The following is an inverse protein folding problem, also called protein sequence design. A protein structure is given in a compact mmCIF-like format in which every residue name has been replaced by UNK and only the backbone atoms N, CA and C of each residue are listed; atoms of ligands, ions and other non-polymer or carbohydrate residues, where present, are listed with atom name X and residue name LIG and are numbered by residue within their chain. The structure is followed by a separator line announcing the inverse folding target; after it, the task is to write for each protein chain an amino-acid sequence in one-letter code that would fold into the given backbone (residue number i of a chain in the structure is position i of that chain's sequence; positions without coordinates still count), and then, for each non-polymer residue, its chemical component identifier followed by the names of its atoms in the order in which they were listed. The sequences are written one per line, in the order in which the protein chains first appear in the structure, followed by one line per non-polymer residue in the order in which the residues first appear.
data_IF_326580526190
#
_entry.id   IF_326580526190
#
_cell.length_a   1.000
_cell.length_b   1.000
_cell.length_c   1.000
_cell.angle_alpha   90.00
_cell.angle_beta   90.00
_cell.angle_gamma   90.00
#
_symmetry.space_group_name_H-M   'P 1'
#
loop_
_entity.id
_entity.type
_entity.pdbx_description
1 polymer ?
#
# COMPACT_ATOMS: atom_id res chain seq x y z
N UNK A 1 18.39 38.06 -22.74
CA UNK A 1 18.05 37.14 -24.30
C UNK A 1 17.44 35.62 -23.23
N UNK A 2 16.53 35.79 -24.35
CA UNK A 2 15.40 34.37 -24.25
C UNK A 2 16.14 33.25 -24.87
N UNK A 3 16.48 31.64 -23.98
CA UNK A 3 16.75 30.80 -24.33
C UNK A 3 15.34 30.13 -24.54
N UNK A 4 14.62 29.92 -25.88
CA UNK A 4 13.60 29.14 -26.39
C UNK A 4 14.35 27.62 -26.82
N UNK A 5 14.43 26.77 -26.26
CA UNK A 5 14.95 25.44 -26.18
C UNK A 5 13.59 24.85 -25.61
N UNK A 6 12.16 24.43 -26.23
CA UNK A 6 11.68 24.06 -25.32
C UNK A 6 11.85 22.29 -25.25
N UNK A 7 11.95 21.79 -24.17
CA UNK A 7 12.92 20.39 -24.05
C UNK A 7 11.61 19.53 -24.62
N UNK A 8 11.75 18.04 -24.94
CA UNK A 8 11.31 17.22 -25.22
C UNK A 8 10.19 17.12 -24.34
N UNK A 9 8.98 16.86 -24.64
CA UNK A 9 7.67 16.55 -23.52
C UNK A 9 8.29 15.28 -23.04
N UNK A 10 9.05 14.13 -23.79
CA UNK A 10 9.23 13.32 -22.63
C UNK A 10 10.79 13.83 -21.54
N UNK A 11 11.01 13.97 -21.65
CA UNK A 11 12.13 14.64 -20.73
C UNK A 11 11.85 15.43 -19.35
N UNK A 12 10.69 16.22 -19.61
CA UNK A 12 9.87 16.99 -18.58
C UNK A 12 8.66 15.87 -18.22
N UNK A 13 8.06 15.15 -18.76
CA UNK A 13 7.49 13.69 -18.21
C UNK A 13 8.42 12.93 -17.26
N UNK A 14 9.72 12.66 -17.79
CA UNK A 14 10.88 11.92 -17.26
C UNK A 14 10.93 12.10 -15.70
N UNK A 15 11.49 13.87 -15.76
CA UNK A 15 12.04 14.56 -14.98
C UNK A 15 10.85 14.95 -13.30
N UNK A 16 9.40 14.85 -14.03
CA UNK A 16 8.99 15.23 -12.99
C UNK A 16 8.55 13.68 -12.54
N UNK A 17 8.31 12.88 -13.03
CA UNK A 17 8.23 10.96 -12.91
C UNK A 17 8.94 10.96 -11.33
N UNK A 18 10.37 11.40 -11.74
CA UNK A 18 11.59 10.85 -10.78
C UNK A 18 11.72 11.37 -9.65
N UNK A 19 11.57 12.95 -9.68
CA UNK A 19 12.36 13.75 -8.73
C UNK A 19 10.62 14.42 -8.05
N UNK A 20 9.39 14.10 -8.38
CA UNK A 20 8.04 15.15 -7.91
C UNK A 20 7.72 13.46 -7.54
N UNK A 21 6.95 12.76 -8.16
CA UNK A 21 5.85 11.94 -8.57
C UNK A 21 5.68 10.66 -7.61
N UNK A 22 7.02 10.10 -8.03
CA UNK A 22 7.35 8.69 -6.91
C UNK A 22 8.27 9.18 -5.75
N UNK A 23 8.69 10.27 -5.59
CA UNK A 23 9.52 10.06 -4.14
C UNK A 23 9.35 9.99 -3.26
N UNK A 24 9.22 9.14 -2.58
CA UNK A 24 9.17 8.72 -1.27
C UNK A 24 8.39 7.74 -1.27
N UNK A 25 7.97 6.45 -2.77
CA UNK A 25 7.09 5.81 -3.08
C UNK A 25 8.15 4.44 -3.18
N UNK A 26 7.78 3.45 -2.89
CA UNK A 26 8.32 1.93 -3.25
C UNK A 26 9.48 2.26 -4.59
N UNK A 27 9.26 3.25 -5.29
CA UNK A 27 10.21 3.48 -6.87
C UNK A 27 11.09 4.19 -6.44
N UNK A 28 11.32 4.73 -4.77
CA UNK A 28 12.74 5.86 -5.15
C UNK A 28 14.02 5.60 -5.04
N UNK A 29 13.80 4.08 -5.56
CA UNK A 29 15.34 4.21 -6.06
C UNK A 29 15.36 4.68 -7.53
N UNK A 30 14.36 4.20 -8.45
CA UNK A 30 14.60 4.61 -9.55
C UNK A 30 15.33 5.54 -10.09
N UNK A 31 15.73 6.89 -9.31
CA UNK A 31 16.40 7.97 -10.07
C UNK A 31 18.17 7.04 -9.80
N UNK A 32 18.42 6.50 -8.77
CA UNK A 32 19.90 5.48 -8.93
C UNK A 32 19.91 5.13 -9.93
N UNK A 33 18.80 4.04 -10.23
CA UNK A 33 19.20 2.87 -11.69
C UNK A 33 18.61 3.39 -13.30
N UNK A 34 18.17 4.96 -12.71
CA UNK A 34 18.03 5.40 -14.39
C UNK A 34 19.32 6.77 -14.54
N UNK A 35 20.16 7.12 -13.79
CA UNK A 35 21.69 7.33 -14.05
C UNK A 35 22.43 6.58 -13.95
N UNK A 36 22.41 4.94 -14.24
CA UNK A 36 23.27 4.28 -14.41
C UNK A 36 23.47 3.87 -16.01
N UNK A 37 22.50 4.13 -16.67
CA UNK A 37 21.84 2.64 -17.57
C UNK A 37 22.27 3.98 -18.87
N UNK A 38 22.58 3.26 -19.81
CA UNK A 38 22.81 3.76 -21.28
C UNK A 38 21.26 4.47 -21.85
N UNK A 39 20.92 5.66 -22.83
CA UNK A 39 19.98 6.42 -23.32
C UNK A 39 18.70 5.81 -23.52
N UNK A 40 19.24 4.57 -24.37
CA UNK A 40 18.58 3.25 -24.91
C UNK A 40 18.57 1.86 -23.92
N UNK A 41 17.50 1.70 -23.78
CA UNK A 41 17.02 0.12 -22.62
C UNK A 41 15.63 0.28 -22.61
N UNK A 42 15.32 -0.95 -21.68
CA UNK A 42 14.32 -1.53 -21.40
C UNK A 42 13.26 -0.57 -20.59
N UNK A 43 14.09 0.02 -19.78
CA UNK A 43 13.82 1.08 -18.27
C UNK A 43 13.54 2.29 -18.96
N UNK A 44 13.78 2.69 -19.93
CA UNK A 44 13.53 4.29 -20.52
C UNK A 44 12.53 4.62 -21.32
N UNK A 45 12.01 3.10 -22.39
CA UNK A 45 10.86 3.42 -22.76
C UNK A 45 9.61 3.51 -21.59
N UNK A 46 9.59 2.46 -20.51
CA UNK A 46 9.36 2.61 -19.12
C UNK A 46 8.81 3.08 -18.48
N UNK A 47 9.53 4.48 -18.18
CA UNK A 47 10.27 5.58 -17.49
C UNK A 47 9.39 6.54 -18.55
N UNK A 48 9.17 6.67 -19.45
CA UNK A 48 9.11 7.71 -20.55
C UNK A 48 7.63 7.33 -20.49
N UNK A 49 6.74 5.62 -20.39
CA UNK A 49 5.42 5.65 -20.67
C UNK A 49 4.99 6.17 -19.10
N UNK A 50 5.10 5.91 -17.77
CA UNK A 50 4.85 6.07 -16.70
C UNK A 50 4.76 7.36 -16.66
N UNK A 51 5.61 8.44 -16.81
CA UNK A 51 6.00 9.88 -17.26
C UNK A 51 5.42 10.64 -17.27
N UNK A 52 4.89 10.06 -18.76
CA UNK A 52 3.79 10.85 -19.95
C UNK A 52 2.30 10.63 -19.09
N UNK A 53 2.07 9.44 -18.42
CA UNK A 53 1.24 8.96 -17.88
C UNK A 53 0.49 10.01 -16.69
N UNK A 54 1.77 9.96 -15.76
CA UNK A 54 1.58 10.76 -14.33
C UNK A 54 1.41 12.54 -14.26
N UNK A 55 2.28 12.40 -16.09
CA UNK A 55 2.37 14.10 -16.24
C UNK A 55 0.87 14.51 -16.57
N UNK A 56 0.43 13.62 -17.65
CA UNK A 56 -1.05 13.40 -17.97
C UNK A 56 -1.98 13.78 -16.80
N UNK A 57 -1.83 13.04 -15.86
CA UNK A 57 -3.13 13.47 -14.66
C UNK A 57 -2.83 14.51 -13.58
N UNK A 58 -1.29 14.92 -13.30
CA UNK A 58 -1.33 15.81 -12.75
C UNK A 58 -1.70 17.36 -13.76
N UNK A 59 -1.32 17.18 -14.68
CA UNK A 59 -1.42 18.57 -15.66
C UNK A 59 -3.44 18.67 -16.26
N UNK A 60 -3.82 17.65 -15.99
CA UNK A 60 -5.13 17.13 -16.90
C UNK A 60 -5.04 17.43 -17.95
N UNK A 61 -3.89 16.82 -18.90
CA UNK A 61 -3.58 17.14 -20.51
C UNK A 61 -3.93 15.83 -21.01
N UNK A 62 -4.89 14.97 -21.02
CA UNK A 62 -5.05 13.49 -21.73
C UNK A 62 -4.91 13.12 -22.66
N UNK A 63 -4.49 14.42 -23.87
CA UNK A 63 -3.92 14.24 -25.37
C UNK A 63 -1.99 13.61 -24.85
N UNK A 64 -1.83 13.48 -23.68
CA UNK A 64 -0.36 12.82 -23.20
C UNK A 64 -0.54 11.53 -23.32
N UNK A 65 -1.60 10.74 -22.70
CA UNK A 65 -1.95 9.45 -22.79
C UNK A 65 -1.84 8.70 -24.29
N UNK A 66 -2.01 9.13 -25.25
CA UNK A 66 -1.68 8.79 -26.58
C UNK A 66 -0.04 8.67 -26.71
N UNK A 67 0.45 9.62 -26.06
CA UNK A 67 2.04 9.13 -26.33
C UNK A 67 2.63 8.31 -25.54
N UNK A 68 2.07 8.31 -24.07
CA UNK A 68 2.09 7.33 -23.29
C UNK A 68 2.08 5.80 -23.23
N UNK A 69 1.37 5.75 -24.33
CA UNK A 69 1.05 4.19 -24.56
C UNK A 69 1.39 3.78 -25.55
N UNK A 70 2.00 5.12 -26.44
CA UNK A 70 3.15 4.44 -27.85
C UNK A 70 4.44 3.66 -27.11
N UNK A 71 4.94 4.47 -25.80
CA UNK A 71 5.80 3.88 -25.19
C UNK A 71 5.77 2.78 -23.94
N UNK A 72 4.51 2.64 -23.64
CA UNK A 72 3.80 1.47 -23.19
C UNK A 72 4.15 0.04 -24.02
N UNK A 73 3.77 0.15 -25.36
CA UNK A 73 3.96 -1.00 -26.05
C UNK A 73 5.05 -1.16 -26.58
N UNK A 74 5.97 0.05 -26.66
CA UNK A 74 7.58 -0.01 -26.75
C UNK A 74 8.19 -1.08 -25.20
N UNK A 75 8.16 -0.38 -24.38
CA UNK A 75 8.43 -1.12 -23.17
C UNK A 75 8.18 -2.47 -23.19
N UNK A 76 6.87 -2.80 -23.14
CA UNK A 76 6.57 -4.75 -23.78
C UNK A 76 7.42 -5.08 -24.31
N UNK A 77 7.75 -4.47 -25.66
CA UNK A 77 8.34 -5.54 -26.31
C UNK A 77 9.92 -5.40 -25.86
N UNK A 78 10.02 -4.34 -25.76
CA UNK A 78 11.47 -4.43 -24.58
C UNK A 78 11.79 -5.45 -23.74
N UNK A 79 10.99 -5.50 -22.84
CA UNK A 79 10.96 -6.23 -21.77
C UNK A 79 10.79 -8.21 -21.85
N UNK A 80 10.01 -8.13 -23.65
CA UNK A 80 9.88 -9.80 -23.64
C UNK A 80 11.20 -9.68 -24.76
N UNK A 81 11.96 -8.84 -25.23
CA UNK A 81 13.03 -9.31 -25.77
C UNK A 81 13.73 -9.72 -24.73
N UNK A 82 14.25 -8.40 -23.90
CA UNK A 82 15.00 -8.87 -22.25
C UNK A 82 14.60 -10.36 -22.25
N UNK A 83 13.57 -10.91 -21.39
CA UNK A 83 13.44 -12.08 -21.00
C UNK A 83 14.05 -13.31 -21.72
N UNK A 84 14.35 -13.10 -22.86
CA UNK A 84 14.61 -14.21 -24.14
C UNK A 84 15.93 -14.44 -23.78
N UNK A 85 17.01 -13.64 -23.26
CA UNK A 85 18.37 -13.63 -22.05
C UNK A 85 17.90 -13.42 -20.98
N UNK A 86 18.76 -15.16 -20.12
CA UNK A 86 18.76 -15.58 -18.89
C UNK A 86 19.54 -14.19 -18.40
N UNK A 87 20.50 -13.85 -18.93
CA UNK A 87 21.37 -12.71 -18.45
C UNK A 87 20.51 -11.85 -17.85
N UNK A 88 20.28 -11.05 -19.33
CA UNK A 88 19.41 -9.84 -19.07
C UNK A 88 18.49 -9.99 -18.06
N UNK A 89 17.64 -11.36 -18.31
CA UNK A 89 16.30 -11.40 -17.29
C UNK A 89 16.70 -10.86 -15.69
N UNK A 90 17.94 -11.08 -15.69
CA UNK A 90 18.15 -10.92 -14.08
C UNK A 90 18.49 -9.21 -13.93
N UNK A 91 18.64 -8.55 -14.64
CA UNK A 91 18.71 -7.22 -14.62
C UNK A 91 18.10 -6.21 -13.69
N UNK A 92 18.59 -5.22 -13.32
CA UNK A 92 17.37 -4.77 -12.25
C UNK A 92 16.57 -3.73 -12.91
N UNK A 93 16.91 -3.35 -14.35
CA UNK A 93 16.46 -2.45 -14.86
C UNK A 93 14.66 -2.91 -16.02
N UNK A 94 15.03 -4.18 -16.12
CA UNK A 94 13.91 -5.25 -16.35
C UNK A 94 12.89 -5.18 -15.02
N UNK A 95 13.78 -5.89 -14.33
CA UNK A 95 12.24 -6.11 -13.16
C UNK A 95 11.79 -4.68 -12.66
N UNK A 96 12.61 -3.81 -12.66
CA UNK A 96 12.18 -2.07 -12.11
C UNK A 96 10.87 -2.06 -13.32
N UNK A 97 11.34 -2.34 -14.71
CA UNK A 97 10.42 -2.48 -15.81
C UNK A 97 9.18 -2.48 -15.35
N UNK A 98 9.37 -3.87 -14.88
CA UNK A 98 8.26 -5.23 -15.07
C UNK A 98 7.21 -4.31 -13.98
N UNK A 99 7.51 -4.11 -12.75
CA UNK A 99 6.88 -3.47 -11.51
C UNK A 99 6.71 -1.59 -12.11
N UNK A 100 6.74 -1.14 -13.09
CA UNK A 100 7.22 0.33 -13.67
C UNK A 100 5.70 0.04 -14.58
N UNK A 101 5.47 -0.70 -15.50
CA UNK A 101 4.27 -1.01 -16.09
C UNK A 101 3.25 -1.57 -15.48
N UNK A 102 3.73 -2.18 -14.62
CA UNK A 102 2.79 -2.65 -13.37
C UNK A 102 1.74 -1.19 -13.11
N UNK A 103 2.29 -0.41 -12.49
CA UNK A 103 2.29 1.38 -12.00
C UNK A 103 1.72 1.80 -12.96
N UNK A 104 2.28 2.25 -14.70
CA UNK A 104 1.12 2.57 -15.38
C UNK A 104 0.25 2.08 -15.92
N UNK A 105 -0.18 0.73 -15.56
CA UNK A 105 -1.41 0.26 -15.72
C UNK A 105 -2.22 0.74 -14.95
N UNK A 106 -1.75 1.04 -13.35
CA UNK A 106 -2.64 1.50 -12.08
C UNK A 106 -3.09 3.08 -12.42
N UNK A 107 -2.25 3.42 -13.16
CA UNK A 107 -2.34 5.09 -13.51
C UNK A 107 -3.68 4.92 -14.69
N UNK A 108 -3.74 4.45 -15.18
CA UNK A 108 -4.06 4.33 -16.81
C UNK A 108 -5.37 3.38 -17.42
N UNK A 109 -5.35 2.35 -16.75
CA UNK A 109 -6.29 1.59 -16.77
C UNK A 109 -7.32 1.13 -15.79
N UNK A 110 -8.87 2.21 -16.41
CA UNK A 110 -9.31 2.95 -15.48
C UNK A 110 -10.54 1.65 -14.77
N UNK A 111 -10.55 0.69 -14.57
CA UNK A 111 -11.26 -0.51 -14.63
C UNK A 111 -10.68 -1.16 -13.38
N UNK A 112 -11.36 -1.12 -11.87
CA UNK A 112 -11.55 -1.83 -10.84
C UNK A 112 -11.03 -3.13 -10.99
N UNK A 113 -11.69 -3.96 -12.26
CA UNK A 113 -11.69 -5.43 -12.25
C UNK A 113 -11.02 -6.18 -13.50
N UNK A 114 -9.74 -5.60 -13.64
CA UNK A 114 -8.23 -6.32 -14.12
C UNK A 114 -7.08 -7.05 -13.10
N UNK A 115 -7.99 -7.96 -12.30
CA UNK A 115 -7.53 -8.49 -11.75
C UNK A 115 -6.12 -10.05 -12.63
N UNK A 116 -6.69 -9.83 -13.71
CA UNK A 116 -5.49 -10.82 -14.57
C UNK A 116 -4.67 -10.34 -15.24
N UNK A 117 -4.41 -8.98 -15.62
CA UNK A 117 -3.27 -8.08 -16.12
C UNK A 117 -2.21 -8.21 -14.53
N UNK A 118 -2.85 -7.84 -13.71
CA UNK A 118 -2.22 -7.83 -12.44
C UNK A 118 -1.24 -8.81 -11.75
N UNK A 119 -2.10 -10.06 -11.87
CA UNK A 119 -1.90 -11.52 -11.43
C UNK A 119 -0.28 -12.17 -12.21
N UNK A 120 -1.07 -11.45 -13.68
CA UNK A 120 0.38 -12.04 -14.70
C UNK A 120 1.86 -11.07 -14.24
N UNK A 121 1.60 -9.72 -13.86
CA UNK A 121 2.96 -9.35 -13.65
C UNK A 121 3.15 -9.44 -12.01
N UNK A 122 2.82 -9.95 -11.33
CA UNK A 122 3.14 -9.97 -9.68
C UNK A 122 3.91 -11.58 -9.69
N UNK A 123 3.26 -12.67 -10.51
CA UNK A 123 4.05 -13.85 -10.78
C UNK A 123 5.17 -13.47 -11.93
N UNK A 124 5.02 -13.04 -12.66
CA UNK A 124 6.34 -12.90 -13.48
C UNK A 124 7.96 -12.11 -12.99
N UNK A 125 7.13 -10.70 -11.69
CA UNK A 125 8.14 -10.63 -10.76
C UNK A 125 8.49 -11.35 -10.22
N UNK A 126 7.78 -12.87 -9.26
CA UNK A 126 8.30 -13.45 -8.33
C UNK A 126 9.41 -14.22 -8.96
N UNK A 127 8.70 -14.53 -10.70
CA UNK A 127 9.72 -15.79 -11.10
C UNK A 127 11.69 -15.24 -11.67
N UNK A 128 11.46 -13.88 -11.65
CA UNK A 128 12.51 -13.01 -11.41
C UNK A 128 13.29 -12.95 -10.30
N UNK A 129 12.32 -12.79 -9.83
CA UNK A 129 13.28 -12.75 -8.38
C UNK A 129 13.90 -14.34 -7.68
N UNK A 130 13.15 -15.10 -7.89
CA UNK A 130 13.65 -16.87 -8.22
C UNK A 130 14.65 -16.90 -8.76
N UNK A 131 14.49 -16.51 -10.09
CA UNK A 131 16.21 -16.36 -11.05
C UNK A 131 17.03 -15.74 -10.51
N UNK A 132 17.18 -14.71 -9.89
CA UNK A 132 18.41 -13.67 -9.40
C UNK A 132 18.55 -14.21 -7.95
N UNK A 133 17.64 -15.24 -7.43
CA UNK A 133 18.16 -15.85 -6.17
C UNK A 133 19.28 -15.12 -5.02
N UNK A 134 19.97 -15.21 -4.34
CA UNK A 134 20.40 -14.08 -3.20
C UNK A 134 21.40 -12.94 -3.99
N UNK A 135 22.00 -13.30 -4.84
CA UNK A 135 22.67 -12.40 -5.60
C UNK A 135 22.17 -11.23 -5.46
N UNK A 136 20.80 -10.72 -5.79
CA UNK A 136 19.78 -9.45 -5.56
C UNK A 136 20.24 -8.62 -4.37
N UNK A 137 20.39 -9.33 -3.09
CA UNK A 137 20.70 -9.18 -1.57
C UNK A 137 22.39 -8.14 -1.76
N UNK A 138 23.13 -8.20 -2.22
CA UNK A 138 24.31 -7.71 -2.38
C UNK A 138 24.75 -6.68 -2.78
N UNK A 139 23.17 -5.82 -3.45
CA UNK A 139 23.46 -4.37 -3.72
C UNK A 139 22.25 -3.75 -3.22
N UNK A 140 21.99 -2.65 -2.48
CA UNK A 140 20.82 -1.41 -2.29
C UNK A 140 19.73 -2.12 -3.23
N UNK A 141 19.65 -1.19 -4.55
CA UNK A 141 18.66 -1.38 -5.79
C UNK A 141 18.50 -3.12 -5.16
N UNK A 142 19.11 -3.77 -5.58
CA UNK A 142 18.27 -5.49 -5.79
C UNK A 142 17.47 -5.89 -4.32
N UNK A 143 18.13 -5.01 -3.36
CA UNK A 143 17.44 -5.01 -2.13
C UNK A 143 15.86 -4.35 -2.15
N UNK A 144 15.67 -3.50 -2.31
CA UNK A 144 14.74 -2.17 -2.43
C UNK A 144 13.62 -2.92 -3.72
N UNK A 145 14.41 -3.60 -4.88
CA UNK A 145 13.28 -4.00 -5.70
C UNK A 145 13.09 -5.18 -5.17
N UNK A 146 13.63 -5.59 -4.48
CA UNK A 146 13.16 -6.92 -3.57
C UNK A 146 11.87 -6.81 -2.68
N UNK A 147 11.99 -6.08 -1.94
CA UNK A 147 11.44 -5.00 -0.82
C UNK A 147 9.81 -5.31 -1.28
N UNK A 148 10.21 -4.60 -2.96
CA UNK A 148 9.05 -3.84 -3.32
C UNK A 148 8.02 -4.85 -4.04
N UNK A 149 8.54 -6.27 -4.63
CA UNK A 149 8.07 -7.30 -5.17
C UNK A 149 7.49 -8.29 -3.83
N UNK A 150 8.54 -8.43 -2.70
CA UNK A 150 7.67 -9.15 -1.74
C UNK A 150 6.67 -8.57 -0.73
N UNK A 151 6.66 -7.26 -0.72
CA UNK A 151 5.06 -6.78 -0.55
C UNK A 151 4.06 -6.75 -1.23
N UNK A 152 4.34 -6.71 -2.80
CA UNK A 152 3.07 -6.95 -4.00
C UNK A 152 2.33 -8.13 -3.78
N UNK A 153 3.35 -9.39 -3.34
CA UNK A 153 3.25 -10.85 -3.43
C UNK A 153 2.75 -10.57 -2.24
N UNK A 154 2.59 -10.86 -0.89
CA UNK A 154 2.00 -10.48 0.25
C UNK A 154 0.94 -10.13 0.21
N UNK A 155 0.57 -8.60 -0.12
CA UNK A 155 -0.52 -8.35 -0.44
C UNK A 155 -1.35 -8.98 -1.27
N UNK A 156 -1.41 -9.53 -2.48
CA UNK A 156 -1.50 -10.45 -3.62
C UNK A 156 -2.11 -11.85 -2.68
N UNK A 157 -1.68 -12.02 -1.82
CA UNK A 157 -1.96 -13.35 -1.50
C UNK A 157 -2.97 -13.21 -0.30
N UNK A 158 -3.00 -11.79 0.27
CA UNK A 158 -4.21 -11.64 1.70
C UNK A 158 -5.32 -11.58 0.56
N UNK A 159 -5.52 -10.69 -0.19
CA UNK A 159 -6.32 -10.63 -0.96
C UNK A 159 -7.08 -11.25 -1.66
N UNK A 160 -6.47 -12.68 -1.88
CA UNK A 160 -6.97 -13.94 -2.91
C UNK A 160 -7.11 -14.95 -1.64
N UNK A 161 -6.72 -14.89 -1.17
CA UNK A 161 -6.98 -15.78 0.33
C UNK A 161 -5.97 -16.76 0.15
N UNK A 162 -4.67 -17.09 -0.44
CA UNK A 162 -3.79 -17.69 -0.33
C UNK A 162 -2.46 -17.53 0.01
N UNK A 163 -1.97 -18.31 0.32
CA UNK A 163 -0.54 -18.61 0.99
C UNK A 163 0.54 -17.36 0.61
N UNK A 164 1.37 -16.98 1.41
CA UNK A 164 2.94 -16.05 0.53
C UNK A 164 3.38 -17.31 0.32
N UNK A 165 4.27 -17.43 -1.34
CA UNK A 165 4.82 -18.49 -1.54
C UNK A 165 5.99 -19.10 -0.72
N UNK A 166 6.32 -20.16 -0.42
CA UNK A 166 7.53 -20.81 0.26
C UNK A 166 8.91 -20.14 -0.19
N UNK A 167 9.53 -20.32 -1.28
CA UNK A 167 10.06 -19.56 -2.20
C UNK A 167 10.56 -17.96 -1.46
N UNK A 168 10.05 -17.36 -1.50
CA UNK A 168 9.50 -16.25 -0.60
C UNK A 168 9.89 -15.98 0.56
N UNK A 169 9.37 -17.00 1.23
CA UNK A 169 9.62 -17.20 3.16
C UNK A 169 10.84 -16.85 2.95
N UNK A 170 11.49 -18.50 2.69
CA UNK A 170 12.70 -18.78 2.61
C UNK A 170 13.85 -17.33 2.21
N UNK A 171 13.28 -16.67 1.47
CA UNK A 171 14.37 -15.09 0.86
C UNK A 171 14.34 -14.04 1.90
N UNK A 172 12.64 -14.13 2.51
CA UNK A 172 13.20 -12.92 3.43
C UNK A 172 13.66 -13.96 5.12
N UNK A 173 13.67 -14.87 5.64
CA UNK A 173 14.41 -15.80 6.32
C UNK A 173 15.96 -15.30 6.10
N UNK A 174 16.01 -15.81 5.21
CA UNK A 174 17.62 -15.62 4.59
C UNK A 174 17.92 -13.64 5.27
N UNK A 175 17.24 -12.79 4.12
CA UNK A 175 17.54 -11.48 4.78
C UNK A 175 17.67 -10.94 5.96
N UNK A 176 16.58 -11.57 7.22
CA UNK A 176 16.30 -11.40 8.38
C UNK A 176 17.49 -12.02 9.14
N UNK A 177 18.25 -13.15 8.77
CA UNK A 177 19.35 -13.57 9.48
C UNK A 177 20.42 -13.52 9.03
N UNK A 178 20.72 -12.70 7.97
CA UNK A 178 22.13 -12.27 7.17
C UNK A 178 22.50 -10.94 7.28
N UNK A 179 21.03 -10.18 7.34
CA UNK A 179 21.66 -8.55 7.12
C UNK A 179 21.17 -7.68 8.84
N UNK A 180 22.04 -6.89 8.65
CA UNK A 180 21.97 -5.83 9.65
C UNK A 180 20.68 -5.13 8.99
N UNK A 181 20.04 -5.19 8.66
CA UNK A 181 18.38 -4.62 8.57
C UNK A 181 17.21 -4.19 9.42
N UNK A 182 17.34 -3.21 9.88
CA UNK A 182 16.74 -2.49 10.64
C UNK A 182 14.72 -2.19 10.01
N UNK A 183 14.51 -2.93 8.58
CA UNK A 183 13.54 -1.90 7.75
C UNK A 183 12.69 -3.75 8.46
N UNK A 184 11.63 -2.59 8.72
CA UNK A 184 10.64 -3.65 9.39
C UNK A 184 9.96 -4.44 8.39
N UNK A 185 9.69 -4.40 7.06
CA UNK A 185 9.21 -5.36 5.97
C UNK A 185 9.99 -7.04 5.88
N UNK A 186 11.66 -6.83 6.37
CA UNK A 186 12.17 -7.95 6.75
C UNK A 186 12.29 -8.56 8.34
N UNK A 187 11.34 -8.06 9.33
CA UNK A 187 11.38 -8.23 10.55
C UNK A 187 10.53 -9.10 10.89
N UNK A 188 10.73 -10.81 11.78
CA UNK A 188 10.27 -11.94 12.14
C UNK A 188 10.28 -11.91 13.43
N UNK A 189 8.79 -12.44 13.80
CA UNK A 189 8.00 -13.19 13.01
C UNK A 189 7.32 -11.93 12.20
N UNK A 190 6.55 -12.43 11.13
CA UNK A 190 5.69 -11.11 9.89
C UNK A 190 4.07 -11.42 10.19
N UNK A 191 3.50 -10.17 10.64
CA UNK A 191 2.39 -10.30 10.58
C UNK A 191 1.44 -10.39 9.51
N UNK A 192 1.66 -9.90 8.19
CA UNK A 192 1.50 -9.86 6.93
C UNK A 192 1.45 -11.10 6.07
N UNK A 193 2.63 -11.85 6.44
CA UNK A 193 3.15 -13.55 6.26
C UNK A 193 1.32 -14.19 7.33
N UNK A 194 1.81 -14.19 8.53
CA UNK A 194 0.39 -14.62 9.47
C UNK A 194 -0.61 -14.52 8.72
N UNK A 195 -0.84 -13.24 8.73
CA UNK A 195 -2.25 -12.96 8.12
C UNK A 195 -2.91 -13.84 6.70
N UNK A 196 -2.09 -13.55 6.03
CA UNK A 196 -2.56 -14.10 4.47
C UNK A 196 -2.32 -15.73 4.86
N UNK A 197 -1.63 -16.48 5.72
CA UNK A 197 -1.82 -17.49 6.11
C UNK A 197 -2.98 -18.30 6.94
N UNK A 198 -3.80 -17.26 7.87
CA UNK A 198 -4.91 -17.50 8.44
C UNK A 198 -6.24 -17.06 7.78
N UNK A 199 -6.34 -16.41 6.65
CA UNK A 199 -7.08 -16.34 5.65
C UNK A 199 -7.32 -17.20 4.71
N UNK A 200 -6.40 -18.00 4.37
CA UNK A 200 -5.74 -19.29 3.65
C UNK A 200 -6.72 -20.15 3.82
N UNK A 201 -6.15 -20.47 5.56
CA UNK A 201 -6.57 -21.97 6.24
C UNK A 201 -8.47 -21.66 6.69
N UNK A 202 -8.57 -20.41 6.54
CA UNK A 202 -10.21 -20.42 6.44
C UNK A 202 -10.67 -20.82 5.42
N UNK A 203 -10.24 -20.21 4.47
CA UNK A 203 -11.24 -20.35 3.07
C UNK A 203 -11.04 -22.03 2.74
N UNK A 204 -9.98 -22.40 2.79
CA UNK A 204 -9.94 -24.17 2.99
C UNK A 204 -10.49 -24.86 3.60
N UNK A 205 -11.03 -24.21 4.89
CA UNK A 205 -11.66 -24.52 6.15
C UNK A 205 -10.69 -25.47 7.11
N UNK A 206 -9.53 -25.33 7.01
CA UNK A 206 -8.53 -25.76 8.10
C UNK A 206 -8.59 -25.27 9.38
N UNK A 207 -9.15 -23.86 9.52
CA UNK A 207 -9.28 -23.11 10.44
C UNK A 207 -10.59 -22.63 10.60
N UNK A 208 -11.49 -23.48 10.90
CA UNK A 208 -13.09 -22.71 11.29
C UNK A 208 -14.08 -22.65 12.68
N UNK A 209 -13.03 -23.18 13.66
CA UNK A 209 -13.65 -22.87 15.14
C UNK A 209 -13.47 -21.57 15.19
N UNK A 210 -14.50 -20.72 15.91
CA UNK A 210 -14.25 -19.22 16.11
C UNK A 210 -12.97 -18.31 17.06
N UNK A 211 -13.38 -19.60 18.55
CA UNK A 211 -12.20 -19.38 19.11
C UNK A 211 -10.90 -19.50 18.75
N UNK A 212 -10.38 -20.22 17.77
CA UNK A 212 -9.03 -20.56 17.46
C UNK A 212 -8.96 -19.49 16.28
N UNK A 213 -9.66 -18.84 15.56
CA UNK A 213 -9.49 -18.04 14.60
C UNK A 213 -9.03 -16.51 15.54
N UNK A 214 -9.81 -16.23 16.63
CA UNK A 214 -9.84 -15.37 17.98
C UNK A 214 -8.21 -15.25 18.08
N UNK A 215 -7.17 -16.65 18.92
CA UNK A 215 -6.51 -17.01 19.44
C UNK A 215 -5.13 -16.68 18.21
N UNK A 216 -5.24 -16.74 17.32
CA UNK A 216 -4.58 -16.85 15.87
C UNK A 216 -4.25 -15.06 16.10
N UNK A 217 -5.51 -14.35 15.66
CA UNK A 217 -5.86 -13.05 15.35
C UNK A 217 -4.98 -12.49 17.10
N UNK A 218 -5.14 -12.82 17.86
CA UNK A 218 -3.99 -12.04 19.48
C UNK A 218 -3.19 -12.11 19.15
N UNK A 219 -2.59 -13.99 19.08
CA UNK A 219 -0.90 -13.86 18.67
C UNK A 219 -0.59 -12.90 17.54
N UNK A 220 -1.02 -12.71 16.24
CA UNK A 220 -0.31 -11.23 15.31
C UNK A 220 -0.83 -10.16 16.01
N UNK A 221 -1.68 -9.81 16.60
CA UNK A 221 -1.47 -8.75 17.47
C UNK A 221 -0.41 -7.90 18.52
N UNK A 222 -0.25 -9.33 19.07
CA UNK A 222 1.06 -9.18 20.19
C UNK A 222 2.60 -8.87 19.55
N UNK A 223 2.31 -9.94 18.16
CA UNK A 223 3.41 -9.73 17.29
C UNK A 223 3.41 -7.79 17.05
N UNK A 224 2.27 -7.56 16.50
CA UNK A 224 2.34 -6.19 16.00
C UNK A 224 2.99 -4.91 17.22
N UNK A 225 2.70 -5.22 18.69
CA UNK A 225 2.75 -4.52 19.62
C UNK A 225 4.23 -4.97 20.27
N UNK A 226 4.59 -5.86 19.70
CA UNK A 226 6.36 -6.12 20.21
C UNK A 226 7.05 -5.35 19.47
N UNK A 227 6.77 -5.09 17.28
CA UNK A 227 7.41 -4.72 16.81
C UNK A 227 7.51 -3.06 16.98
N UNK A 228 6.07 -2.40 17.36
CA UNK A 228 6.35 -1.10 17.41
C UNK A 228 7.08 -1.01 19.02
N UNK A 229 7.06 -1.52 20.01
CA UNK A 229 8.01 -1.34 21.26
C UNK A 229 9.38 -1.10 20.47
N UNK A 230 9.94 -1.98 19.73
CA UNK A 230 11.44 -2.02 19.78
C UNK A 230 11.84 -0.90 18.41
N UNK A 231 10.95 -0.34 17.96
CA UNK A 231 11.07 1.18 17.33
C UNK A 231 12.03 1.92 17.76
N UNK A 232 13.14 2.69 16.85
CA UNK A 232 14.10 3.37 17.20
C UNK A 232 13.49 4.80 17.60
N UNK A 233 13.38 5.65 18.61
CA UNK A 233 13.08 6.96 18.65
C UNK A 233 12.69 7.70 17.62
N UNK A 234 13.71 8.01 16.61
CA UNK A 234 13.55 9.04 15.66
C UNK A 234 11.92 8.17 14.83
N UNK A 235 11.41 7.09 15.16
CA UNK A 235 10.05 6.69 14.56
C UNK A 235 9.13 6.46 15.25
N UNK A 236 9.53 7.20 16.44
CA UNK A 236 7.74 7.40 17.17
C UNK A 236 7.57 9.13 16.54
N UNK A 237 5.77 9.15 16.81
CA UNK A 237 5.58 10.64 16.70
C UNK A 237 5.03 10.89 18.14
N UNK A 238 5.10 12.60 17.65
CA UNK A 238 4.69 13.49 18.47
C UNK A 238 3.39 13.62 18.57
N UNK A 239 2.59 14.01 19.42
CA UNK A 239 1.05 14.10 19.71
C UNK A 239 0.79 15.34 20.03
N UNK A 240 0.21 15.81 19.16
CA UNK A 240 -0.30 17.96 19.57
C UNK A 240 -2.14 17.38 19.49
N UNK A 241 -2.04 18.53 20.23
CA UNK A 241 -3.57 19.04 20.91
C UNK A 241 -4.14 19.99 20.31
N UNK A 242 -4.86 19.90 19.81
CA UNK A 242 -5.43 21.08 19.01
C UNK A 242 -6.18 21.88 19.91
N UNK A 243 -5.79 23.11 19.96
CA UNK A 243 -5.78 24.27 20.37
C UNK A 243 -7.25 25.58 20.23
N UNK A 244 -7.40 24.62 18.61
CA UNK A 244 -8.87 25.53 18.36
C UNK A 244 -9.35 24.35 17.44
N UNK A 245 -10.63 24.01 17.98
CA UNK A 245 -11.47 22.90 17.13
C UNK A 245 -11.83 23.35 15.88
N UNK A 246 -10.92 22.89 14.41
CA UNK A 246 -11.54 23.12 13.59
C UNK A 246 -12.56 22.74 13.22
N UNK A 247 -13.65 23.37 11.79
CA UNK A 247 -14.92 23.21 11.69
C UNK A 247 -15.12 21.68 11.37
N UNK A 248 -14.78 20.52 11.61
CA UNK A 248 -15.44 19.70 11.03
C UNK A 248 -15.73 18.65 12.32
N UNK A 249 -14.90 19.14 13.90
CA UNK A 249 -15.92 18.58 14.67
C UNK A 249 -15.09 17.00 15.25
N UNK A 250 -14.75 16.90 14.52
CA UNK A 250 -14.41 15.08 14.61
C UNK A 250 -13.06 15.01 15.26
N UNK A 251 -11.79 15.94 14.50
CA UNK A 251 -10.14 15.63 15.27
C UNK A 251 -10.24 16.19 16.68
N UNK A 252 -10.00 15.26 17.48
CA UNK A 252 -9.12 15.68 19.10
C UNK A 252 -7.76 16.26 19.18
N UNK A 253 -6.84 15.20 18.14
CA UNK A 253 -5.50 15.58 18.22
C UNK A 253 -4.75 15.53 16.65
N UNK A 254 -3.29 16.00 16.59
CA UNK A 254 -2.65 15.07 15.25
C UNK A 254 -1.45 15.08 15.58
N UNK A 255 -1.43 14.10 14.54
CA UNK A 255 -0.14 13.47 14.79
C UNK A 255 1.36 13.56 13.95
N UNK A 256 2.52 13.79 14.59
CA UNK A 256 3.48 14.20 13.43
C UNK A 256 4.41 13.59 13.87
N UNK A 257 5.25 13.30 12.56
CA UNK A 257 5.56 12.40 12.09
C UNK A 257 7.48 13.22 11.59
N UNK A 258 8.19 12.13 11.43
CA UNK A 258 9.58 12.90 11.46
C UNK A 258 9.65 12.80 9.83
N UNK A 259 9.07 11.99 9.24
CA UNK A 259 8.68 11.85 7.51
C UNK A 259 7.58 10.70 7.15
N UNK A 260 6.68 11.42 6.24
CA UNK A 260 6.33 10.37 5.70
C UNK A 260 5.98 8.55 5.53
N UNK A 261 7.13 8.47 5.59
CA UNK A 261 7.45 6.94 5.30
C UNK A 261 7.37 6.24 7.11
N UNK A 262 7.71 7.16 7.92
CA UNK A 262 7.25 6.72 9.06
C UNK A 262 5.75 6.66 9.50
N UNK A 263 5.19 7.90 8.90
CA UNK A 263 3.92 8.02 9.21
C UNK A 263 3.01 6.37 8.26
N UNK A 264 3.35 6.02 7.05
CA UNK A 264 2.91 5.02 6.31
C UNK A 264 2.93 3.56 7.57
N UNK A 265 4.10 3.72 7.72
CA UNK A 265 4.70 2.09 8.32
C UNK A 265 3.58 2.44 9.83
N UNK A 266 3.60 3.84 10.17
CA UNK A 266 2.63 3.76 11.64
C UNK A 266 0.56 3.40 11.17
N UNK A 267 0.29 4.03 10.09
CA UNK A 267 -0.71 3.03 9.04
C UNK A 267 -0.86 1.90 8.95
N UNK A 268 0.23 1.31 8.42
CA UNK A 268 0.20 -0.34 8.31
C UNK A 268 -0.42 -0.99 9.64
N UNK A 269 0.64 -0.32 10.58
CA UNK A 269 0.00 -1.07 11.70
C UNK A 269 -1.22 -1.13 12.23
N UNK A 270 -1.54 0.22 12.26
CA UNK A 270 -3.12 0.58 12.60
C UNK A 270 -4.66 -0.26 11.46
N UNK A 271 -3.27 -0.25 10.20
CA UNK A 271 -4.70 -1.06 9.44
C UNK A 271 -4.97 -2.39 9.84
N UNK A 272 -3.50 -2.95 10.48
CA UNK A 272 -3.58 -4.64 11.18
C UNK A 272 -4.30 -4.41 12.79
N UNK A 273 -4.25 -3.52 13.25
CA UNK A 273 -4.83 -3.83 14.24
C UNK A 273 -6.61 -3.67 13.80
N UNK A 274 -7.09 -2.70 12.80
CA UNK A 274 -8.48 -2.72 12.47
C UNK A 274 -8.82 -3.78 11.84
N UNK A 275 -8.06 -4.47 11.20
CA UNK A 275 -8.32 -5.57 10.20
C UNK A 275 -8.52 -6.62 11.55
N UNK A 276 -7.39 -6.99 12.20
CA UNK A 276 -7.49 -7.90 13.42
C UNK A 276 -8.36 -7.96 14.86
N UNK A 277 -9.04 -6.84 14.31
CA UNK A 277 -9.62 -6.61 15.76
C UNK A 277 -11.28 -6.70 15.36
N UNK A 278 -11.62 -6.16 14.47
CA UNK A 278 -12.72 -6.70 13.63
C UNK A 278 -12.94 -8.20 13.93
N UNK A 279 -12.09 -8.82 13.48
CA UNK A 279 -12.34 -10.44 12.93
C UNK A 279 -12.37 -10.95 14.63
N UNK A 280 -11.85 -10.34 15.35
CA UNK A 280 -11.96 -11.22 16.54
C UNK A 280 -13.71 -10.53 17.11
N UNK A 281 -13.64 -9.21 16.77
CA UNK A 281 -15.16 -9.09 17.31
C UNK A 281 -16.47 -9.86 16.33
N UNK A 282 -16.02 -10.11 15.12
CA UNK A 282 -16.82 -10.35 14.25
C UNK A 282 -17.11 -12.27 14.87
N UNK A 283 -16.10 -13.48 15.07
CA UNK A 283 -15.87 -13.97 16.19
C UNK A 283 -16.39 -14.30 17.19
N UNK A 284 -16.15 -13.58 17.98
CA UNK A 284 -16.56 -13.35 19.10
C UNK A 284 -17.72 -13.52 19.37
N UNK A 285 -18.80 -12.61 18.36
CA UNK A 285 -20.38 -12.44 18.64
C UNK A 285 -20.92 -14.02 18.01
N UNK A 286 -20.01 -14.58 17.39
CA UNK A 286 -20.70 -15.98 16.65
C UNK A 286 -20.37 -17.15 18.38
N UNK A 287 -19.18 -17.21 18.79
CA UNK A 287 -19.10 -17.65 19.69
C UNK A 287 -20.28 -17.24 21.12
N UNK A 288 -20.49 -16.03 21.19
CA UNK A 288 -21.60 -15.60 22.11
C UNK A 288 -22.72 -16.18 21.40
N UNK A 289 -23.12 -16.06 20.49
CA UNK A 289 -24.54 -16.63 20.25
C UNK A 289 -24.49 -18.32 19.99
N UNK A 290 -23.61 -18.92 20.21
CA UNK A 290 -23.75 -20.32 20.08
C UNK A 290 -23.62 -20.72 22.02
N UNK A 291 -23.02 -19.56 23.11
CA UNK A 291 -23.59 -19.87 24.22
C UNK A 291 -24.43 -19.93 24.60
N UNK A 292 -25.31 -18.46 23.99
CA UNK A 292 -26.39 -18.16 24.87
C UNK A 292 -27.25 -17.76 23.69
N UNK A 293 -27.81 -18.89 22.96
CA UNK A 293 -29.40 -19.28 21.96
C UNK A 293 -30.14 -18.76 22.24
N UNK A 294 -30.83 -18.26 23.55
CA UNK A 294 -31.94 -17.76 24.00
C UNK A 294 -31.74 -16.31 23.93
N UNK A 295 -30.74 -15.65 23.97
CA UNK A 295 -30.97 -14.07 23.72
C UNK A 295 -31.51 -13.48 22.45
N UNK A 296 -32.67 -12.80 22.82
CA UNK A 296 -33.28 -12.13 21.54
C UNK A 296 -32.58 -11.36 21.05
N UNK A 297 -32.47 -10.95 19.76
CA UNK A 297 -32.69 -9.69 18.92
C UNK A 297 -32.36 -8.54 19.19
N UNK A 298 -33.04 -8.06 20.32
CA UNK A 298 -32.49 -6.16 20.50
C UNK A 298 -31.09 -6.03 21.44
N UNK A 299 -30.08 -5.99 20.41
CA UNK A 299 -28.78 -5.87 20.73
C UNK A 299 -27.85 -7.13 21.38
N UNK A 300 -27.05 -7.89 20.91
CA UNK A 300 -26.59 -8.78 21.82
C UNK A 300 -25.32 -8.10 22.68
N UNK A 301 -25.82 -8.48 23.86
CA UNK A 301 -25.37 -7.57 25.11
C UNK A 301 -23.46 -8.08 24.73
N UNK A 302 -22.57 -6.90 24.20
CA UNK A 302 -21.87 -7.76 23.52
C UNK A 302 -20.49 -8.11 25.12
N UNK A 303 -19.71 -8.82 24.74
CA UNK A 303 -19.34 -9.27 25.48
C UNK A 303 -17.77 -8.31 25.66
N UNK A 304 -17.19 -8.80 26.64
CA UNK A 304 -16.38 -7.79 27.06
C UNK A 304 -14.80 -7.61 26.27
N UNK A 305 -15.25 -8.82 25.50
CA UNK A 305 -14.14 -9.12 24.26
C UNK A 305 -14.26 -8.45 23.01
N UNK A 306 -15.09 -8.45 22.93
CA UNK A 306 -16.31 -7.96 21.97
C UNK A 306 -16.04 -6.23 21.97
N UNK A 307 -16.11 -5.64 23.21
CA UNK A 307 -16.46 -4.08 23.32
C UNK A 307 -14.79 -3.76 23.29
N UNK A 308 -13.79 -4.36 23.68
CA UNK A 308 -12.49 -4.30 23.57
C UNK A 308 -12.26 -4.14 22.47
N UNK A 309 -12.49 -5.31 21.44
CA UNK A 309 -12.15 -5.42 19.83
C UNK A 309 -12.34 -4.11 19.42
N UNK A 310 -14.14 -3.60 19.59
CA UNK A 310 -14.04 -2.42 19.08
C UNK A 310 -13.59 -0.97 19.75
N UNK A 311 -13.26 -1.37 20.82
CA UNK A 311 -12.79 0.31 21.29
C UNK A 311 -11.07 -0.06 20.51
N UNK A 312 -10.39 -1.50 20.25
CA UNK A 312 -9.26 -1.01 19.62
C UNK A 312 -9.54 -0.53 18.38
N UNK A 313 -10.30 -1.07 17.58
CA UNK A 313 -11.00 -0.77 15.85
C UNK A 313 -10.91 1.18 16.07
N UNK A 314 -11.98 1.29 17.46
CA UNK A 314 -12.03 3.14 17.01
C UNK A 314 -10.93 3.66 17.09
N UNK A 315 -9.78 3.12 18.47
CA UNK A 315 -8.73 4.00 18.86
C UNK A 315 -7.43 4.46 17.45
N UNK A 316 -7.36 2.73 16.96
CA UNK A 316 -6.93 2.77 15.22
C UNK A 316 -7.42 3.80 14.66
N UNK A 317 -8.60 4.15 13.74
CA UNK A 317 -9.15 5.05 13.12
C UNK A 317 -9.12 6.15 13.83
N UNK A 318 -9.19 6.52 14.73
CA UNK A 318 -8.65 7.87 15.25
C UNK A 318 -7.33 8.23 15.07
N UNK A 319 -6.22 7.20 15.39
CA UNK A 319 -4.86 7.63 14.68
C UNK A 319 -5.31 7.60 13.22
N UNK A 320 -5.39 6.63 12.66
CA UNK A 320 -5.58 6.99 10.96
C UNK A 320 -5.85 8.50 10.92
N UNK A 321 -7.20 8.60 11.38
CA UNK A 321 -7.78 10.26 10.86
C UNK A 321 -6.95 11.40 11.06
N UNK A 322 -6.06 10.86 12.52
CA UNK A 322 -4.99 12.36 13.15
C UNK A 322 -3.53 12.37 12.42
N UNK A 323 -3.20 11.23 11.55
CA UNK A 323 -2.48 11.04 11.13
C UNK A 323 -2.34 11.81 9.32
N UNK A 324 -3.84 12.04 8.96
CA UNK A 324 -3.74 12.81 7.99
C UNK A 324 -3.46 15.03 8.44
N UNK A 325 -2.27 15.20 8.12
CA UNK A 325 -1.60 16.58 8.30
C UNK A 325 -2.53 17.91 8.29
N UNK A 326 -2.37 18.70 9.46
CA UNK A 326 -2.81 19.93 8.24
C UNK A 326 -2.01 20.42 7.23
N UNK A 327 -1.40 19.55 6.44
CA UNK A 327 -0.57 19.70 5.44
C UNK A 327 -1.10 20.07 4.12
N UNK A 328 -2.68 20.17 4.34
CA UNK A 328 -3.55 20.94 3.22
C UNK A 328 -4.01 22.25 3.13
N UNK A 329 -3.48 22.48 4.55
CA UNK A 329 -3.54 23.50 5.39
C UNK A 329 -2.91 24.95 4.53
N UNK A 330 -1.26 24.82 4.61
CA UNK A 330 -0.55 25.83 4.59
C UNK A 330 1.10 25.78 3.59
N UNK A 331 1.01 24.34 3.13
CA UNK A 331 2.17 24.15 2.18
C UNK A 331 1.74 23.19 1.15
N UNK A 332 1.28 23.33 0.30
CA UNK A 332 1.03 22.50 -1.20
C UNK A 332 2.66 22.09 -2.06
N UNK A 333 3.24 22.85 -1.58
CA UNK A 333 4.80 22.46 -2.46
C UNK A 333 5.69 21.87 -2.06
N UNK A 334 5.16 20.74 -0.85
CA UNK A 334 6.25 19.83 -0.13
C UNK A 334 5.73 18.81 0.24
N UNK A 335 4.69 18.35 -0.54
CA UNK A 335 4.18 17.20 -0.03
C UNK A 335 3.90 16.35 -1.76
N UNK A 336 4.52 15.27 -1.47
CA UNK A 336 4.66 14.11 -2.53
C UNK A 336 3.17 13.91 -2.69
N UNK A 337 2.84 13.70 -4.43
CA UNK A 337 2.23 12.65 -5.22
C UNK A 337 1.89 11.39 -3.98
N UNK A 338 3.27 10.39 -3.71
CA UNK A 338 2.88 9.62 -3.40
C UNK A 338 2.61 9.37 -1.19
N UNK A 339 2.66 10.22 -1.17
CA UNK A 339 2.04 10.97 0.68
C UNK A 339 0.48 10.64 0.37
N UNK A 340 -0.02 11.50 -0.87
CA UNK A 340 -1.57 11.24 -1.22
C UNK A 340 -2.04 9.78 -1.31
N UNK A 341 -1.36 9.16 -2.21
CA UNK A 341 -1.52 7.95 -2.47
C UNK A 341 -1.63 7.00 -1.60
N UNK A 342 -0.46 6.93 -0.11
CA UNK A 342 -0.32 5.88 0.81
C UNK A 342 -1.35 6.27 1.48
N UNK A 343 -2.32 7.62 1.97
CA UNK A 343 -3.57 7.72 2.45
C UNK A 343 -4.57 7.41 2.14
N UNK A 344 -5.05 6.73 1.04
CA UNK A 344 -5.90 5.96 0.16
C UNK A 344 -6.89 5.01 0.78
N UNK A 345 -5.88 4.27 1.34
CA UNK A 345 -6.18 2.73 1.90
C UNK A 345 -6.43 3.05 3.07
N UNK A 346 -5.75 3.46 4.16
CA UNK A 346 -5.90 3.67 5.59
C UNK A 346 -7.40 4.42 5.89
N UNK A 347 -7.61 5.66 5.01
CA UNK A 347 -8.79 6.33 4.97
C UNK A 347 -9.89 5.52 4.53
N UNK A 348 -9.37 4.61 3.81
CA UNK A 348 -11.02 3.08 3.18
C UNK A 348 -11.25 2.37 4.45
N UNK A 349 -9.75 1.30 4.80
CA UNK A 349 -10.18 1.13 5.78
C UNK A 349 -10.87 1.61 6.75
N UNK A 350 -10.60 2.57 7.77
CA UNK A 350 -11.05 3.24 8.53
C UNK A 350 -12.51 3.67 8.48
N UNK A 351 -12.80 4.40 6.90
CA UNK A 351 -14.46 4.49 6.58
C UNK A 351 -15.33 3.44 6.08
N UNK A 352 -14.65 2.38 5.82
CA UNK A 352 -15.54 1.64 5.14
C UNK A 352 -15.91 0.36 6.63
N UNK A 353 -14.95 0.27 7.85
CA UNK A 353 -15.19 -0.57 8.70
C UNK A 353 -16.86 -0.07 9.50
N UNK A 354 -17.52 -1.40 9.85
CA UNK A 354 -18.60 -1.53 9.93
C UNK A 354 -18.71 -1.21 11.70
N UNK A 355 -17.68 -0.80 12.52
CA UNK A 355 -17.86 -0.47 14.15
C UNK A 355 -17.85 0.46 14.02
N UNK A 356 -16.78 1.39 13.07
CA UNK A 356 -16.98 3.36 13.18
C UNK A 356 -17.99 4.24 13.34
N UNK A 357 -18.37 5.50 13.96
CA UNK A 357 -19.66 5.98 13.88
C UNK A 357 -19.68 6.79 12.57
N UNK A 358 -20.55 6.96 11.90
CA UNK A 358 -20.68 7.68 10.73
C UNK A 358 -20.22 8.68 10.42
N UNK A 359 -19.65 9.98 11.26
CA UNK A 359 -18.50 10.76 11.13
C UNK A 359 -17.44 10.41 10.55
N UNK A 360 -16.85 9.55 11.57
CA UNK A 360 -15.30 8.97 10.84
C UNK A 360 -15.42 8.49 9.12
N UNK A 361 -16.05 7.72 8.64
CA UNK A 361 -16.67 7.64 7.15
C UNK A 361 -17.47 9.01 6.27
N UNK A 362 -18.02 10.11 6.89
CA UNK A 362 -18.17 11.74 6.30
C UNK A 362 -16.58 11.72 6.26
N UNK A 363 -15.87 11.88 7.45
CA UNK A 363 -14.61 12.37 7.88
C UNK A 363 -13.79 11.78 6.61
N UNK A 364 -13.70 10.45 6.43
CA UNK A 364 -12.98 9.17 5.44
C UNK A 364 -13.33 10.33 4.19
N UNK A 365 -14.45 9.96 3.70
CA UNK A 365 -15.33 10.68 2.05
C UNK A 365 -14.17 11.92 1.89
N UNK A 366 -14.52 12.93 2.73
CA UNK A 366 -13.88 13.80 2.89
C UNK A 366 -12.69 14.30 2.52
N UNK A 367 -11.79 13.64 3.19
CA UNK A 367 -10.27 13.67 3.01
C UNK A 367 -9.74 13.07 1.79
N UNK A 368 -10.33 11.92 1.15
CA UNK A 368 -10.51 10.73 -0.12
C UNK A 368 -10.66 12.09 -1.44
N UNK A 369 -12.08 12.73 -1.39
CA UNK A 369 -12.03 14.15 -2.06
C UNK A 369 -11.36 14.56 -2.15
N UNK A 370 -10.65 15.32 -0.96
CA UNK A 370 -9.32 16.16 -0.92
C UNK A 370 -8.58 15.74 -1.46
N UNK A 371 -8.09 14.35 -1.26
CA UNK A 371 -6.59 13.67 -1.41
C UNK A 371 -6.88 14.26 -3.49
N UNK A 372 -8.02 13.17 -3.47
CA UNK A 372 -8.42 13.16 -5.56
C UNK A 372 -8.17 14.75 -5.96
N UNK A 373 -9.03 15.96 -5.07
CA UNK A 373 -8.75 17.13 -6.09
C UNK A 373 -6.67 17.66 -5.72
N UNK A 374 -6.28 17.38 -5.14
CA UNK A 374 -5.37 18.31 -4.84
C UNK A 374 -4.25 17.55 -5.68
N UNK A 375 -3.88 16.28 -5.57
CA UNK A 375 -3.07 14.84 -6.04
C UNK A 375 -3.53 14.40 -7.14
N UNK A 376 -4.51 14.97 -7.74
CA UNK A 376 -5.09 14.31 -9.13
C UNK A 376 -5.22 12.57 -9.19
N UNK A 377 -5.39 12.25 -8.21
CA UNK A 377 -5.44 10.74 -8.01
C UNK A 377 -7.23 10.09 -8.36
N UNK A 378 -7.61 9.57 -9.42
CA UNK A 378 -8.49 9.02 -9.36
C UNK A 378 -8.73 8.09 -8.38
N UNK A 379 -8.24 7.27 -7.89
CA UNK A 379 -8.40 6.06 -6.89
C UNK A 379 -8.74 6.69 -5.68
N UNK A 380 -8.22 7.80 -5.14
CA UNK A 380 -9.04 8.72 -3.84
C UNK A 380 -10.83 9.12 -4.44
N UNK A 381 -10.67 9.11 -5.91
CA UNK A 381 -12.15 9.73 -5.95
C UNK A 381 -12.86 8.14 -5.60
N UNK A 382 -12.45 7.39 -6.62
CA UNK A 382 -13.03 5.79 -6.55
C UNK A 382 -13.25 5.43 -5.36
N UNK A 383 -12.37 5.53 -4.09
CA UNK A 383 -12.68 5.21 -2.79
C UNK A 383 -13.40 5.67 -2.19
N UNK A 384 -13.91 6.90 -1.92
CA UNK A 384 -14.64 7.59 -1.78
C UNK A 384 -16.60 7.61 -2.08
N UNK A 385 -16.02 7.03 -3.47
CA UNK A 385 -17.12 6.96 -4.19
C UNK A 385 -17.73 5.36 -3.31
N UNK A 386 -17.02 4.54 -3.53
CA UNK A 386 -17.58 3.36 -2.59
C UNK A 386 -17.61 3.26 -1.24
N UNK A 387 -17.38 4.12 -0.59
CA UNK A 387 -17.79 4.73 0.81
C UNK A 387 -18.67 4.99 0.63
N UNK A 388 -19.47 6.04 0.00
CA UNK A 388 -20.73 6.69 -0.45
C UNK A 388 -21.60 5.39 -0.67
N UNK A 389 -21.52 4.75 -1.62
CA UNK A 389 -22.47 3.67 -1.99
C UNK A 389 -22.34 2.22 -0.79
N UNK A 390 -21.63 2.36 -0.20
CA UNK A 390 -21.45 1.53 1.38
C UNK A 390 -20.45 0.19 0.93
N UNK A 391 -19.83 0.06 0.07
CA UNK A 391 -19.16 -0.76 -0.57
C UNK A 391 -17.95 -1.41 1.05
N UNK A 392 -18.00 -2.30 1.71
CA UNK A 392 -17.01 -2.32 2.61
C UNK A 392 -15.71 -3.63 2.32
N UNK A 393 -15.94 -3.93 0.76
CA UNK A 393 -14.57 -5.17 0.39
C UNK A 393 -13.56 -4.27 -0.25
N UNK A 394 -12.38 -4.99 0.40
CA UNK A 394 -11.36 -4.73 -0.28
C UNK A 394 -10.07 -4.96 -1.16
N UNK A 395 -11.03 -5.90 -2.50
CA UNK A 395 -10.65 -6.29 -3.56
C UNK A 395 -10.77 -5.36 -4.31
N UNK A 396 -11.12 -4.07 -4.45
CA UNK A 396 -10.77 -3.26 -5.26
C UNK A 396 -9.32 -2.59 -4.68
N UNK A 397 -8.66 -2.84 -3.83
CA UNK A 397 -7.57 -2.10 -3.96
C UNK A 397 -6.21 -2.98 -4.39
N UNK A 398 -6.24 -2.50 -5.43
CA UNK A 398 -5.12 -3.17 -5.93
C UNK A 398 -3.54 -2.90 -5.25
N UNK A 399 -2.39 -3.08 -5.53
CA UNK A 399 -1.48 -2.83 -5.08
C UNK A 399 -0.91 -1.21 -5.12
N UNK A 400 -1.62 -0.86 -5.94
CA UNK A 400 -1.30 0.59 -6.58
C UNK A 400 -1.73 1.17 -5.11
N UNK A 401 -2.21 1.05 -4.14
CA UNK A 401 -2.31 2.27 -3.12
C UNK A 401 -1.65 1.18 -2.14
N UNK A 402 -0.29 0.48 -2.45
CA UNK A 402 0.26 0.71 -1.03
C UNK A 402 2.03 1.62 -1.63
N UNK A 403 1.79 2.80 -2.37
CA UNK A 403 3.00 3.31 -2.55
C UNK A 403 3.52 4.48 -1.78
#
# INVERSE_FOLDING_TARGET
MCPTITEPIQDVAVTFLLNEYIRGSQFAYLPDVYSNIETTGVLSSTIKAAGLASLSLSRRQPALLDKALKFYAEAITDVNNALQSQEAAQGDDVLASIMLLSFYEALTLRKPNSPKAWSTHVHGALSLVALRGRKQFQSKIGLEIFKQVANSIKLFCIQNHTRVPSQLCEMLDFIACNTETHDIAFTRPSVTEAFADLRADIAEGIVSEPEDIIAKCDIMLQVVDDSLLSLPPSHRYDHMVESNPSISGHRKFHLQFGDHHIAQMWNTAWMARITLNLMIYEQDLIVSKIQHPSDTILAPNETRRALRARKEVMDATEHICATIPELFRWVPQQVSVSTGYSLIWPLFAAGANPLVSPSIRDFAITQLKHIASEFRLPQAQWAGNMLVAGTSTEKWMHIYHVF
#
